data_IF_722516361377
#
_entry.id   IF_722516361377
#
_cell.length_a   1.000
_cell.length_b   1.000
_cell.length_c   1.000
_cell.angle_alpha   90.00
_cell.angle_beta   90.00
_cell.angle_gamma   90.00
#
_symmetry.space_group_name_H-M   'P 1'
#
loop_
_entity.id
_entity.type
_entity.pdbx_description
1 polymer ?
#
# COMPACT_ATOMS: atom_id res chain seq x y z
N UNK A 1 46.15 -12.77 41.55
CA UNK A 1 46.41 -14.18 40.65
C UNK A 1 44.85 -14.82 41.24
N UNK A 2 43.54 -14.79 40.12
CA UNK A 2 43.49 -14.18 38.71
C UNK A 2 42.18 -14.99 38.51
N UNK A 3 41.78 -13.67 37.77
CA UNK A 3 40.35 -13.94 36.63
C UNK A 3 38.83 -14.83 37.58
N UNK A 4 37.93 -13.84 37.15
CA UNK A 4 36.82 -13.88 38.09
C UNK A 4 36.20 -14.66 36.36
N UNK A 5 34.87 -15.72 36.83
CA UNK A 5 34.27 -16.34 35.82
C UNK A 5 33.10 -14.87 35.47
N UNK A 6 32.81 -14.66 34.60
CA UNK A 6 31.94 -13.80 34.02
C UNK A 6 31.15 -15.51 33.28
N UNK A 7 29.70 -16.24 33.99
CA UNK A 7 28.98 -16.59 33.15
C UNK A 7 27.49 -15.74 32.99
N UNK A 8 28.04 -15.26 31.47
CA UNK A 8 26.96 -14.20 31.08
C UNK A 8 25.83 -14.94 30.42
N UNK A 9 24.40 -14.44 30.77
CA UNK A 9 22.89 -14.54 30.22
C UNK A 9 23.04 -15.19 28.96
N UNK A 10 22.53 -16.22 29.22
CA UNK A 10 22.09 -17.28 27.58
C UNK A 10 20.86 -16.88 27.41
N UNK A 11 20.80 -16.38 25.66
CA UNK A 11 19.15 -16.18 25.32
C UNK A 11 18.36 -16.96 24.81
N UNK A 12 16.72 -17.48 25.22
CA UNK A 12 16.13 -17.99 23.89
C UNK A 12 16.37 -18.60 24.25
N UNK A 13 14.76 -19.56 24.89
CA UNK A 13 13.82 -20.72 24.43
C UNK A 13 12.39 -20.29 24.49
N UNK A 14 11.67 -20.11 22.88
CA UNK A 14 10.40 -20.67 23.23
C UNK A 14 9.24 -20.45 23.99
N UNK A 15 8.41 -19.25 23.54
CA UNK A 15 7.01 -19.43 23.90
C UNK A 15 6.56 -20.11 23.23
N UNK A 16 5.72 -21.12 24.01
CA UNK A 16 5.08 -22.10 22.91
C UNK A 16 4.13 -21.51 22.94
N UNK A 17 3.51 -21.13 21.75
CA UNK A 17 2.72 -20.91 20.95
C UNK A 17 1.55 -21.67 20.98
N UNK A 18 0.53 -20.89 21.52
CA UNK A 18 -0.75 -21.85 21.79
C UNK A 18 -1.59 -22.62 20.76
N UNK A 19 -0.90 -24.05 20.47
CA UNK A 19 -1.89 -24.58 19.73
C UNK A 19 -3.17 -25.12 20.16
N UNK A 20 -3.67 -23.99 18.81
CA UNK A 20 -5.45 -24.21 19.24
C UNK A 20 -5.24 -25.52 18.44
N UNK A 21 -6.53 -26.24 19.06
CA UNK A 21 -6.72 -27.43 18.46
C UNK A 21 -7.97 -27.16 17.79
N UNK A 22 -7.30 -27.62 16.52
CA UNK A 22 -8.27 -27.80 14.99
C UNK A 22 -8.78 -29.08 14.80
N UNK A 23 -9.74 -29.36 14.36
CA UNK A 23 -10.37 -30.67 13.68
C UNK A 23 -9.70 -31.25 12.53
N UNK A 24 -8.36 -30.54 12.55
CA UNK A 24 -7.04 -31.07 11.10
C UNK A 24 -5.85 -31.24 12.00
N UNK A 25 -5.16 -32.28 11.60
CA UNK A 25 -4.00 -32.25 11.92
C UNK A 25 -2.83 -31.14 11.27
N UNK A 26 -1.79 -30.30 13.09
CA UNK A 26 -1.45 -29.23 12.59
C UNK A 26 -0.48 -28.85 11.53
N UNK A 27 -0.22 -29.80 11.01
CA UNK A 27 0.92 -30.13 9.49
C UNK A 27 0.07 -29.58 8.28
N UNK A 28 -1.20 -30.18 8.21
CA UNK A 28 -2.33 -29.86 7.37
C UNK A 28 -2.98 -28.20 7.40
N UNK A 29 -2.78 -27.85 8.54
CA UNK A 29 -3.24 -26.34 8.95
C UNK A 29 -1.95 -25.56 8.62
N UNK A 30 -1.27 -25.95 8.56
CA UNK A 30 0.27 -24.81 8.42
C UNK A 30 0.46 -25.29 6.65
N UNK A 31 -0.17 -25.78 6.20
CA UNK A 31 0.22 -26.08 4.83
C UNK A 31 -1.31 -25.13 4.04
N UNK A 32 -2.57 -25.10 4.41
CA UNK A 32 -3.62 -24.57 4.32
C UNK A 32 -4.17 -23.10 4.95
N UNK A 33 -3.58 -22.95 5.86
CA UNK A 33 -3.73 -21.73 6.27
C UNK A 33 -2.98 -20.57 5.12
N UNK A 34 -1.82 -20.54 4.90
CA UNK A 34 -1.32 -19.78 4.05
C UNK A 34 -1.94 -19.66 3.10
N UNK A 35 -1.97 -20.54 1.94
CA UNK A 35 -2.64 -20.36 0.41
C UNK A 35 -4.40 -19.41 0.84
N UNK A 36 -4.95 -20.17 1.75
CA UNK A 36 -6.08 -20.20 2.04
C UNK A 36 -6.77 -18.56 2.31
N UNK A 37 -5.35 -18.07 3.22
CA UNK A 37 -5.58 -16.59 3.19
C UNK A 37 -5.05 -15.61 2.43
N UNK A 38 -3.68 -16.01 1.68
CA UNK A 38 -3.55 -15.43 0.76
C UNK A 38 -4.97 -15.05 -0.79
N UNK A 39 -5.81 -16.22 -0.63
CA UNK A 39 -6.80 -16.64 -1.94
C UNK A 39 -7.82 -15.84 -1.16
N UNK A 40 -7.80 -15.65 0.09
CA UNK A 40 -9.30 -14.64 0.83
C UNK A 40 -8.83 -12.98 0.52
N UNK A 41 -7.22 -12.58 0.41
CA UNK A 41 -7.08 -11.31 -0.23
C UNK A 41 -7.16 -11.29 -1.50
N UNK A 42 -6.81 -11.97 -2.17
CA UNK A 42 -6.60 -11.73 -4.03
C UNK A 42 -8.28 -12.18 -4.21
N UNK A 43 -8.69 -13.34 -3.51
CA UNK A 43 -10.63 -12.81 -4.11
C UNK A 43 -11.16 -11.71 -3.40
N UNK A 44 -10.87 -10.81 -2.64
CA UNK A 44 -11.45 -9.72 -2.44
C UNK A 44 -11.00 -8.94 -2.84
N UNK A 45 -9.68 -8.42 -3.44
CA UNK A 45 -8.98 -7.78 -4.28
C UNK A 45 -9.63 -7.77 -5.98
N UNK A 46 -10.54 -9.39 -6.23
CA UNK A 46 -10.95 -9.60 -7.18
C UNK A 46 -12.65 -9.09 -7.27
N UNK A 47 -12.96 -8.91 -6.35
CA UNK A 47 -14.45 -8.79 -6.23
C UNK A 47 -14.80 -7.36 -6.35
N UNK A 48 -14.12 -6.46 -6.09
CA UNK A 48 -13.25 -4.99 -5.88
C UNK A 48 -13.43 -4.62 -7.53
N UNK A 49 -12.25 -5.50 -7.92
CA UNK A 49 -12.26 -5.32 -9.72
C UNK A 49 -13.08 -5.50 -10.39
N UNK A 50 -14.12 -6.64 -9.83
CA UNK A 50 -14.95 -7.15 -10.59
C UNK A 50 -16.46 -6.02 -10.85
N UNK A 51 -16.69 -5.66 -9.61
CA UNK A 51 -17.69 -4.88 -9.68
C UNK A 51 -17.30 -3.36 -9.99
N UNK A 52 -15.88 -3.01 -9.98
CA UNK A 52 -15.66 -1.85 -10.45
C UNK A 52 -15.77 -1.56 -12.28
N UNK A 53 -15.01 -3.13 -12.70
CA UNK A 53 -15.38 -3.18 -13.97
C UNK A 53 -16.60 -3.67 -14.59
N UNK A 54 -17.97 -3.72 -14.05
CA UNK A 54 -18.98 -4.01 -14.30
C UNK A 54 -19.76 -2.51 -14.47
N UNK A 55 -19.46 -1.75 -13.49
CA UNK A 55 -19.59 -0.32 -13.17
C UNK A 55 -19.58 0.40 -14.44
N UNK A 56 -18.59 0.12 -14.94
CA UNK A 56 -17.78 0.56 -16.22
C UNK A 56 -17.90 -0.11 -17.40
N UNK A 57 -19.62 -0.99 -17.31
CA UNK A 57 -19.74 -1.73 -18.38
C UNK A 57 -21.50 -2.23 -18.56
N UNK A 58 -21.81 -1.27 -17.48
CA UNK A 58 -23.30 -0.97 -17.55
C UNK A 58 -23.77 -3.00 -17.24
N UNK A 59 -22.89 -3.64 -16.64
CA UNK A 59 -23.40 -5.27 -16.10
C UNK A 59 -23.42 -5.64 -15.22
N UNK A 60 -24.45 -6.33 -14.56
CA UNK A 60 -24.57 -6.62 -13.30
C UNK A 60 -23.42 -6.49 -12.07
N UNK A 61 -23.29 -5.62 -11.14
CA UNK A 61 -21.81 -5.66 -10.51
C UNK A 61 -21.93 -6.59 -9.58
N UNK A 62 -23.08 -6.88 -8.86
CA UNK A 62 -22.94 -8.37 -8.02
C UNK A 62 -22.86 -9.28 -8.57
N UNK A 63 -22.84 -10.14 -9.90
CA UNK A 63 -22.40 -11.34 -9.92
C UNK A 63 -20.85 -10.97 -10.76
N UNK A 64 -20.81 -10.00 -11.13
CA UNK A 64 -19.66 -9.73 -11.72
C UNK A 64 -18.67 -9.66 -10.50
N UNK A 65 -18.66 -9.05 -9.78
CA UNK A 65 -17.66 -9.01 -8.47
C UNK A 65 -17.86 -10.75 -7.38
N UNK A 66 -18.77 -11.21 -7.86
CA UNK A 66 -18.98 -12.90 -7.10
C UNK A 66 -18.15 -13.42 -7.79
N UNK A 67 -18.06 -13.70 -9.09
CA UNK A 67 -17.51 -14.18 -10.37
C UNK A 67 -15.89 -14.00 -10.34
N UNK A 68 -15.53 -12.77 -10.52
CA UNK A 68 -14.19 -12.15 -10.67
C UNK A 68 -13.67 -12.39 -9.34
N UNK A 69 -14.10 -12.54 -7.95
CA UNK A 69 -13.73 -13.02 -6.60
C UNK A 69 -13.84 -14.50 -6.81
N UNK A 70 -14.34 -15.26 -6.85
CA UNK A 70 -14.40 -16.70 -6.56
C UNK A 70 -13.27 -17.35 -7.76
N UNK A 71 -13.14 -16.29 -9.02
CA UNK A 71 -11.87 -16.53 -10.15
C UNK A 71 -10.58 -16.42 -9.11
N UNK A 72 -10.42 -14.55 -8.77
CA UNK A 72 -9.24 -14.65 -8.02
C UNK A 72 -8.87 -15.21 -6.67
N UNK A 73 -10.10 -16.24 -5.93
CA UNK A 73 -9.97 -16.28 -5.02
C UNK A 73 -8.60 -18.41 -5.24
N UNK A 74 -9.96 -18.99 -6.24
CA UNK A 74 -9.18 -20.07 -7.31
C UNK A 74 -7.62 -19.99 -7.24
N UNK A 75 -7.51 -18.79 -8.27
CA UNK A 75 -5.96 -18.67 -8.53
C UNK A 75 -5.14 -18.36 -7.55
N UNK A 76 -5.44 -17.47 -6.45
CA UNK A 76 -4.21 -17.05 -5.30
C UNK A 76 -4.29 -18.33 -4.35
N UNK A 77 -5.22 -19.38 -4.33
CA UNK A 77 -5.29 -20.59 -2.93
C UNK A 77 -4.49 -21.61 -4.38
N UNK A 78 -4.76 -21.67 -5.33
CA UNK A 78 -4.12 -22.64 -6.19
C UNK A 78 -2.60 -22.22 -6.11
N UNK A 79 -1.83 -21.11 -6.59
CA UNK A 79 -0.57 -21.01 -6.60
C UNK A 79 -0.02 -21.34 -5.49
N UNK A 80 -0.62 -20.60 -4.07
CA UNK A 80 0.11 -20.70 -2.78
C UNK A 80 0.94 -22.04 -2.41
N UNK A 81 -0.74 -22.60 -2.51
CA UNK A 81 -0.97 -24.39 -2.73
C UNK A 81 0.30 -25.15 -3.42
N UNK A 82 0.55 -24.68 -4.19
CA UNK A 82 1.00 -25.62 -5.37
C UNK A 82 2.44 -25.28 -5.22
N UNK A 83 3.02 -23.88 -5.07
CA UNK A 83 4.40 -23.37 -4.27
C UNK A 83 4.89 -23.74 -2.79
N UNK A 84 3.70 -24.02 -2.21
CA UNK A 84 4.48 -24.42 -0.47
C UNK A 84 4.45 -25.95 -0.86
N UNK A 85 3.79 -26.85 -1.87
CA UNK A 85 3.92 -27.93 -1.53
C UNK A 85 5.21 -28.54 -2.52
N UNK A 86 5.64 -27.41 -3.34
CA UNK A 86 7.13 -27.72 -4.40
C UNK A 86 8.26 -27.20 -3.84
N UNK A 87 7.87 -26.08 -2.45
CA UNK A 87 9.09 -25.54 -2.03
C UNK A 87 9.22 -27.28 -0.66
N UNK A 88 7.99 -27.14 -0.10
CA UNK A 88 8.37 -28.67 1.02
C UNK A 88 9.16 -29.71 0.05
N UNK A 89 8.71 -30.49 -1.02
CA UNK A 89 9.37 -31.61 -1.57
C UNK A 89 11.11 -31.57 -2.67
N UNK A 90 11.30 -30.00 -2.68
CA UNK A 90 12.77 -29.53 -2.80
C UNK A 90 13.56 -29.48 -1.36
N UNK A 91 13.02 -29.90 -0.45
CA UNK A 91 13.62 -29.48 1.04
C UNK A 91 13.69 -28.21 1.97
N UNK A 92 13.06 -27.52 1.61
CA UNK A 92 12.37 -26.90 2.00
C UNK A 92 13.27 -25.21 2.30
N UNK A 93 12.49 -24.16 2.85
CA UNK A 93 12.87 -22.92 2.40
C UNK A 93 14.27 -22.42 2.63
N UNK A 94 15.07 -23.22 4.10
CA UNK A 94 16.36 -22.34 4.31
C UNK A 94 17.56 -23.24 3.99
N UNK A 95 17.20 -23.84 2.74
CA UNK A 95 18.48 -24.35 1.80
C UNK A 95 17.95 -24.16 -0.30
N UNK A 96 16.81 -23.54 0.23
CA UNK A 96 16.94 -23.12 -1.41
C UNK A 96 17.67 -21.94 -2.16
N UNK A 97 18.20 -22.37 -3.47
CA UNK A 97 19.08 -20.84 -4.46
C UNK A 97 17.70 -20.16 -4.83
N UNK A 98 18.37 -19.03 -5.26
CA UNK A 98 17.07 -18.59 -6.25
C UNK A 98 16.34 -19.04 -7.11
N UNK A 99 17.01 -19.95 -7.95
CA UNK A 99 16.56 -21.02 -8.96
C UNK A 99 15.61 -21.76 -8.81
N UNK A 100 15.71 -22.57 -7.74
CA UNK A 100 15.02 -22.96 -6.92
C UNK A 100 13.41 -22.81 -6.44
N UNK A 101 13.65 -21.67 -5.93
CA UNK A 101 11.93 -20.53 -6.22
C UNK A 101 11.96 -20.10 -7.18
N UNK A 102 12.35 -19.52 -8.12
CA UNK A 102 12.03 -19.39 -9.42
C UNK A 102 11.47 -20.93 -10.12
N UNK A 103 12.03 -21.66 -10.20
CA UNK A 103 11.37 -23.27 -10.41
C UNK A 103 9.93 -23.53 -9.83
N UNK A 104 9.63 -23.54 -8.63
CA UNK A 104 8.93 -24.06 -7.75
C UNK A 104 7.64 -22.94 -7.77
N UNK A 105 7.81 -21.65 -8.24
CA UNK A 105 6.83 -20.63 -8.98
C UNK A 105 6.43 -20.60 -10.34
N UNK A 106 7.55 -20.93 -11.04
CA UNK A 106 6.72 -21.66 -12.37
C UNK A 106 5.97 -22.28 -12.31
N UNK A 107 6.27 -23.54 -11.74
CA UNK A 107 5.02 -24.64 -11.59
C UNK A 107 3.95 -24.28 -11.04
N UNK A 108 4.52 -23.56 -9.76
CA UNK A 108 3.01 -23.59 -9.08
C UNK A 108 2.29 -22.25 -10.39
N UNK A 109 2.34 -21.29 -10.95
CA UNK A 109 1.74 -20.31 -11.66
C UNK A 109 1.36 -21.39 -12.81
N UNK A 110 2.07 -22.60 -13.49
CA UNK A 110 1.45 -23.35 -14.51
C UNK A 110 0.22 -24.01 -13.63
N UNK A 111 0.00 -24.78 -12.36
CA UNK A 111 -0.96 -24.92 -11.60
C UNK A 111 -2.13 -23.90 -11.70
N UNK A 112 -1.94 -22.85 -11.51
CA UNK A 112 -2.96 -21.79 -11.47
C UNK A 112 -3.24 -21.41 -12.41
N UNK A 113 -2.71 -21.03 -13.68
CA UNK A 113 -3.04 -21.05 -15.11
C UNK A 113 -3.61 -22.58 -15.47
N UNK A 114 -3.74 -23.39 -15.20
CA UNK A 114 -4.60 -24.49 -15.63
C UNK A 114 -6.11 -24.63 -14.97
N UNK A 115 -5.74 -24.32 -13.63
CA UNK A 115 -7.05 -23.47 -12.80
C UNK A 115 -7.66 -22.52 -13.71
N UNK A 116 -7.35 -21.31 -14.37
CA UNK A 116 -7.89 -20.53 -14.64
C UNK A 116 -8.30 -20.43 -16.08
N UNK A 117 -8.03 -22.08 -16.87
CA UNK A 117 -8.17 -22.28 -18.00
C UNK A 117 -9.11 -23.12 -17.51
N UNK A 118 -9.57 -23.56 -17.20
CA UNK A 118 -10.48 -24.72 -16.69
C UNK A 118 -11.74 -23.81 -16.47
N UNK A 119 -11.76 -23.25 -15.50
CA UNK A 119 -12.75 -22.64 -15.27
C UNK A 119 -13.44 -21.50 -16.75
N UNK A 120 -12.28 -21.73 -17.68
CA UNK A 120 -12.79 -20.69 -18.81
C UNK A 120 -13.04 -21.71 -19.92
N UNK A 121 -13.05 -22.90 -19.86
CA UNK A 121 -12.98 -23.63 -20.71
C UNK A 121 -11.85 -24.77 -21.19
N UNK A 122 -11.99 -26.02 -21.68
CA UNK A 122 -10.62 -27.31 -21.97
C UNK A 122 -9.68 -26.70 -22.82
N UNK A 123 -10.03 -25.27 -24.07
CA UNK A 123 -9.24 -25.26 -24.91
C UNK A 123 -8.09 -24.16 -24.36
N UNK A 124 -8.91 -23.50 -23.19
CA UNK A 124 -7.77 -22.49 -22.75
C UNK A 124 -6.98 -22.85 -21.50
N UNK A 125 -6.76 -24.31 -21.32
CA UNK A 125 -6.22 -24.86 -19.91
C UNK A 125 -4.59 -24.39 -20.56
N UNK A 126 -3.98 -25.11 -21.59
CA UNK A 126 -2.21 -25.21 -22.11
C UNK A 126 -1.77 -23.57 -22.27
N UNK A 127 -2.73 -22.45 -22.98
CA UNK A 127 -2.36 -21.00 -23.22
C UNK A 127 -2.02 -20.77 -21.36
N UNK A 128 -3.23 -20.52 -20.79
CA UNK A 128 -3.53 -20.36 -19.32
C UNK A 128 -2.49 -20.56 -18.33
N UNK A 129 -1.61 -22.01 -19.14
CA UNK A 129 -0.80 -22.46 -18.18
C UNK A 129 0.98 -22.05 -17.73
N UNK A 130 0.95 -21.83 -19.90
CA UNK A 130 2.36 -21.41 -20.08
C UNK A 130 2.17 -19.87 -19.84
N UNK A 131 1.62 -18.67 -19.93
CA UNK A 131 1.06 -17.59 -19.63
C UNK A 131 1.93 -17.71 -17.98
N UNK A 132 1.00 -17.98 -17.20
CA UNK A 132 0.78 -17.78 -15.93
C UNK A 132 2.45 -18.27 -15.37
N UNK A 133 2.77 -19.63 -15.81
CA UNK A 133 4.19 -20.52 -15.51
C UNK A 133 5.11 -18.74 -15.46
N UNK A 134 5.08 -18.59 -16.68
CA UNK A 134 6.00 -17.62 -17.44
C UNK A 134 5.47 -16.02 -15.98
N UNK A 135 4.90 -15.67 -15.70
CA UNK A 135 4.20 -14.88 -14.94
C UNK A 135 4.75 -15.14 -13.72
N UNK A 136 4.47 -16.27 -13.25
CA UNK A 136 5.53 -16.78 -11.79
C UNK A 136 6.85 -17.01 -11.52
N UNK A 137 7.44 -17.49 -13.09
CA UNK A 137 8.78 -17.42 -12.87
C UNK A 137 9.72 -15.90 -13.22
N UNK A 138 9.02 -15.21 -13.53
CA UNK A 138 9.35 -13.90 -14.04
C UNK A 138 9.19 -12.96 -12.70
N UNK A 139 8.06 -12.98 -11.92
CA UNK A 139 7.72 -12.68 -10.83
C UNK A 139 8.60 -12.79 -10.05
N UNK A 140 9.30 -14.02 -9.70
CA UNK A 140 10.16 -14.70 -8.85
C UNK A 140 12.00 -14.08 -9.04
N UNK A 141 11.83 -14.18 -10.18
CA UNK A 141 12.71 -13.69 -11.07
C UNK A 141 13.55 -11.57 -10.34
N UNK A 142 12.14 -11.21 -10.86
CA UNK A 142 11.88 -9.91 -10.37
C UNK A 142 12.20 -9.74 -8.46
N UNK A 143 11.40 -10.65 -7.77
CA UNK A 143 11.61 -10.74 -6.67
C UNK A 143 13.16 -11.05 -6.20
N UNK A 144 13.47 -11.90 -6.89
CA UNK A 144 15.39 -12.38 -5.99
C UNK A 144 16.20 -10.98 -6.74
N UNK A 145 15.62 -10.31 -7.95
CA UNK A 145 17.06 -9.26 -8.30
C UNK A 145 16.52 -8.09 -7.22
N UNK A 146 15.37 -8.23 -6.96
CA UNK A 146 15.04 -6.70 -5.66
C UNK A 146 15.45 -7.37 -4.31
N UNK A 147 15.05 -8.30 -3.71
CA UNK A 147 16.34 -9.32 -2.72
C UNK A 147 18.11 -8.62 -2.70
N UNK A 148 18.53 -9.04 -3.44
CA UNK A 148 19.57 -8.98 -4.28
C UNK A 148 20.11 -7.36 -4.10
N UNK A 149 18.95 -6.62 -4.37
CA UNK A 149 19.39 -5.05 -4.59
C UNK A 149 18.98 -4.83 -2.52
N UNK A 150 20.30 -5.24 -1.66
CA UNK A 150 20.18 -5.09 -0.62
C UNK A 150 19.88 -3.34 -0.35
N UNK A 151 19.02 -2.54 0.68
CA UNK A 151 17.93 -1.48 1.24
C UNK A 151 19.31 -0.45 0.38
N UNK A 152 19.43 -0.38 -0.03
CA UNK A 152 20.41 1.21 -0.45
C UNK A 152 19.42 2.38 -0.11
N UNK A 153 19.78 3.24 0.52
CA UNK A 153 18.79 4.48 0.66
C UNK A 153 18.08 4.69 -0.26
N UNK A 154 16.90 5.19 0.18
CA UNK A 154 15.81 5.29 -0.72
C UNK A 154 16.39 6.45 -1.79
N UNK A 155 16.54 6.10 -2.88
CA UNK A 155 17.06 6.67 -3.97
C UNK A 155 15.76 7.70 -4.34
N UNK A 156 16.33 9.18 -4.73
CA UNK A 156 15.09 10.18 -4.22
C UNK A 156 14.14 10.12 -5.75
N UNK A 157 14.97 9.46 -6.75
CA UNK A 157 14.00 8.93 -7.86
C UNK A 157 13.24 7.73 -7.59
N UNK A 158 13.28 7.32 -6.73
CA UNK A 158 11.51 6.60 -6.46
C UNK A 158 10.62 7.47 -5.84
N UNK A 159 11.16 7.95 -4.73
CA UNK A 159 10.44 9.50 -4.64
C UNK A 159 9.16 10.29 -5.68
N UNK A 160 10.26 10.28 -7.08
CA UNK A 160 9.90 11.27 -7.79
C UNK A 160 8.66 10.47 -8.49
N UNK A 161 8.86 9.46 -9.20
CA UNK A 161 7.64 8.28 -9.51
C UNK A 161 6.39 8.54 -8.63
N UNK A 162 6.51 7.94 -7.55
CA UNK A 162 5.41 7.85 -6.18
C UNK A 162 4.80 9.88 -6.14
N UNK A 163 5.47 10.29 -6.29
CA UNK A 163 5.72 11.89 -5.80
C UNK A 163 4.50 12.34 -6.93
N UNK A 164 4.28 12.22 -8.21
CA UNK A 164 3.32 12.61 -9.55
C UNK A 164 2.25 11.84 -9.01
N UNK A 165 1.86 10.88 -7.93
CA UNK A 165 0.68 10.18 -7.97
C UNK A 165 0.30 10.49 -6.14
N UNK A 166 1.08 11.41 -5.76
CA UNK A 166 0.74 11.68 -4.52
C UNK A 166 0.39 13.20 -4.81
N UNK A 167 -0.84 13.59 -4.18
CA UNK A 167 -1.67 14.91 -3.78
C UNK A 167 -0.81 15.67 -2.73
N UNK A 168 0.31 15.11 -2.16
CA UNK A 168 0.78 16.00 -1.31
C UNK A 168 2.51 16.18 -2.04
N UNK A 169 2.62 17.64 -2.38
CA UNK A 169 3.54 17.75 -2.90
C UNK A 169 4.97 17.73 -1.66
N UNK A 170 6.03 17.39 -1.70
CA UNK A 170 6.76 17.43 -1.12
C UNK A 170 7.83 18.48 -1.32
N UNK A 171 7.40 19.76 -0.49
CA UNK A 171 8.45 21.00 -0.43
C UNK A 171 9.75 20.55 0.06
N UNK A 172 11.03 21.56 -0.71
CA UNK A 172 12.09 21.35 -0.18
C UNK A 172 12.30 22.31 0.73
N UNK A 173 13.20 22.77 1.49
CA UNK A 173 13.56 23.15 2.81
C UNK A 173 13.87 24.97 2.16
N UNK A 174 14.03 24.64 1.06
CA UNK A 174 14.54 26.20 -0.23
C UNK A 174 12.65 26.79 -0.08
N UNK A 175 12.51 25.81 -0.81
CA UNK A 175 10.73 26.02 -1.61
C UNK A 175 9.59 26.02 -0.47
N UNK A 176 9.94 25.94 0.64
CA UNK A 176 9.51 26.02 1.87
C UNK A 176 9.57 27.59 2.68
N UNK A 177 11.03 28.09 2.66
CA UNK A 177 11.30 29.54 3.06
C UNK A 177 10.85 30.31 2.19
N UNK A 178 10.44 30.12 0.57
CA UNK A 178 9.81 30.90 -0.60
C UNK A 178 8.99 30.85 -0.13
N UNK A 179 8.00 29.87 -0.03
CA UNK A 179 6.84 30.02 0.09
C UNK A 179 5.90 30.76 1.64
N UNK A 180 7.16 30.93 2.80
CA UNK A 180 6.61 31.70 4.05
C UNK A 180 6.78 33.09 3.35
N UNK A 181 8.07 33.28 3.01
CA UNK A 181 8.33 34.58 2.21
C UNK A 181 7.17 35.29 1.45
N UNK A 182 6.41 34.90 0.96
CA UNK A 182 5.71 35.15 -0.64
C UNK A 182 4.14 35.69 0.81
N UNK A 183 4.61 34.37 1.51
CA UNK A 183 3.13 34.96 2.78
C UNK A 183 3.15 35.90 3.58
N UNK A 184 4.31 36.35 3.82
CA UNK A 184 4.80 37.39 4.87
C UNK A 184 4.48 38.86 4.28
N UNK A 185 4.68 38.56 3.19
CA UNK A 185 4.69 40.10 2.33
C UNK A 185 3.54 40.31 1.86
N UNK A 186 2.40 39.17 1.37
CA UNK A 186 0.76 39.65 1.64
C UNK A 186 0.25 39.58 2.90
N UNK A 187 0.35 39.45 3.98
CA UNK A 187 0.13 39.87 5.31
C UNK A 187 0.71 41.27 5.76
N UNK A 188 1.36 41.62 5.45
CA UNK A 188 2.21 42.91 5.71
C UNK A 188 1.41 43.70 4.67
N UNK A 189 1.31 43.62 3.25
CA UNK A 189 0.62 44.79 2.70
C UNK A 189 -1.02 44.88 3.33
N UNK A 190 -1.69 43.58 3.94
CA UNK A 190 -2.73 43.06 4.24
C UNK A 190 -3.46 44.48 5.53
N UNK A 191 -1.86 44.41 6.34
CA UNK A 191 -1.87 45.16 7.41
C UNK A 191 -1.82 46.21 6.73
N UNK A 192 -0.87 46.99 5.61
CA UNK A 192 -0.86 48.54 5.55
C UNK A 192 -2.33 48.23 5.32
N UNK A 193 -3.10 48.22 3.96
CA UNK A 193 -4.64 48.29 4.00
C UNK A 193 -5.46 48.50 5.04
N UNK A 194 -5.03 47.80 6.08
CA UNK A 194 -5.78 47.59 7.11
C UNK A 194 -6.12 48.75 7.88
N UNK A 195 -4.72 49.36 8.15
CA UNK A 195 -4.20 50.44 8.70
C UNK A 195 -4.71 52.17 8.35
N UNK A 196 -4.79 52.02 7.00
CA UNK A 196 -5.55 52.93 6.18
C UNK A 196 -6.98 53.03 6.43
N UNK A 197 -7.37 51.51 6.57
CA UNK A 197 -8.95 52.15 6.74
C UNK A 197 -9.05 52.62 8.10
N UNK A 198 -8.27 52.03 8.73
CA UNK A 198 -8.58 52.16 10.36
C UNK A 198 -8.54 53.76 10.64
N UNK A 199 -7.33 54.40 9.79
CA UNK A 199 -6.91 55.91 10.08
C UNK A 199 -8.66 56.22 9.51
N UNK A 200 -8.84 56.46 8.20
CA UNK A 200 -10.38 56.65 7.39
C UNK A 200 -11.14 56.64 8.45
N UNK A 201 -11.51 55.65 8.79
CA UNK A 201 -12.86 55.59 9.72
C UNK A 201 -12.32 56.15 11.78
N UNK A 202 -11.46 56.07 11.86
CA UNK A 202 -10.98 57.36 13.13
C UNK A 202 -11.04 58.69 12.73
N UNK A 203 -11.04 59.52 11.05
CA UNK A 203 -10.69 60.48 10.79
C UNK A 203 -12.70 60.96 10.75
N UNK A 204 -13.15 59.49 10.50
CA UNK A 204 -15.05 60.06 9.86
C UNK A 204 -15.72 60.09 11.80
N UNK A 205 -15.00 59.16 12.69
CA UNK A 205 -15.61 59.11 13.53
C UNK A 205 -15.06 60.61 14.43
N UNK A 206 -14.08 61.21 14.36
CA UNK A 206 -13.89 62.59 14.63
C UNK A 206 -14.81 63.32 14.08
N UNK A 207 -14.93 63.82 12.69
CA UNK A 207 -15.88 64.37 12.21
C UNK A 207 -17.44 64.40 12.24
N UNK A 208 -17.85 63.04 12.66
CA UNK A 208 -18.96 62.62 13.53
C UNK A 208 -19.67 63.56 14.90
N UNK A 209 -18.32 63.51 15.87
CA UNK A 209 -18.07 64.02 16.91
C UNK A 209 -18.48 65.73 16.80
N UNK A 210 -17.58 66.21 15.87
CA UNK A 210 -17.36 67.52 15.56
C UNK A 210 -18.43 68.22 15.24
N UNK A 211 -19.78 67.58 14.60
CA UNK A 211 -20.58 67.91 14.25
C UNK A 211 -21.91 67.79 15.12
N UNK A 212 -21.81 66.62 15.38
CA UNK A 212 -22.80 66.51 17.06
C UNK A 212 -22.75 67.48 18.16
N UNK A 213 -21.51 68.24 18.34
CA UNK A 213 -21.09 69.13 19.28
C UNK A 213 -21.58 70.09 18.54
N UNK A 214 -21.44 70.90 17.19
CA UNK A 214 -22.46 71.98 16.67
C UNK A 214 -23.51 72.08 16.42
N UNK A 215 -24.28 71.11 16.32
CA UNK A 215 -26.03 70.73 16.40
C UNK A 215 -26.18 71.37 18.12
N UNK A 216 -25.49 70.66 19.37
CA UNK A 216 -26.02 71.39 20.09
C UNK A 216 -25.46 72.82 21.33
N UNK A 217 -25.04 73.52 20.40
CA UNK A 217 -24.81 74.51 20.63
C UNK A 217 -25.25 75.97 19.90
N UNK A 218 -26.54 75.62 19.10
CA UNK A 218 -26.92 76.84 18.36
C UNK A 218 -28.50 77.13 19.77
N UNK A 219 -27.96 78.39 19.73
CA UNK A 219 -29.60 79.04 20.74
C UNK A 219 -30.30 78.87 19.89
N UNK A 220 -31.61 78.96 20.56
CA UNK A 220 -33.18 79.66 19.85
C UNK A 220 -33.32 81.35 19.81
#
# INVERSE_FOLDING_TARGET
MGTGIQDGPRPGASTRQRQTRGLLPPEVMELLVPPVKVGAWSGGAGVLAGVGGAIARDTNPFASGVLSGVQWFALGTSYWFTRTVMMRALGGEEHMRPVDKTKASAVAGSAAGAVAGLMRGPPRILPAMVLWGLFGAGGQMAANRFEAREPRVKDDKDSQFWSKWSPLKKLTDEEYVDMMGEKILKVEADIALIDDRIAELRAAEQTAKDQGVQTANSPK
#
